data_IF_315105509905
#
_entry.id   IF_315105509905
#
_cell.length_a   1.000
_cell.length_b   1.000
_cell.length_c   1.000
_cell.angle_alpha   90.00
_cell.angle_beta   90.00
_cell.angle_gamma   90.00
#
_symmetry.space_group_name_H-M   'P 1'
#
loop_
_entity.id
_entity.type
_entity.pdbx_description
1 polymer ?
#
# COMPACT_ATOMS: atom_id res chain seq x y z
N UNK A 1 -13.03 18.45 1.49
CA UNK A 1 -12.10 19.71 1.63
C UNK A 1 -10.07 18.89 1.26
N UNK A 2 -9.87 19.25 0.48
CA UNK A 2 -9.03 19.18 -0.51
C UNK A 2 -7.68 19.97 0.30
N UNK A 3 -6.88 18.93 0.61
CA UNK A 3 -5.02 19.77 1.13
C UNK A 3 -4.53 20.15 0.30
N UNK A 4 -5.12 21.41 -0.64
CA UNK A 4 -4.36 21.85 -1.57
C UNK A 4 -3.62 23.51 -0.44
N UNK A 5 -2.36 22.97 -0.84
CA UNK A 5 -0.78 23.73 -0.04
C UNK A 5 -0.71 23.26 1.05
N UNK A 6 -0.41 22.08 1.74
CA UNK A 6 -0.13 21.56 2.54
C UNK A 6 1.99 21.17 2.28
N UNK A 7 2.23 21.51 3.04
CA UNK A 7 3.77 21.18 2.85
C UNK A 7 3.61 19.52 2.60
N UNK A 8 4.97 18.88 2.09
CA UNK A 8 4.99 17.23 1.89
C UNK A 8 5.29 17.10 3.15
N UNK A 9 5.95 18.11 3.95
CA UNK A 9 6.86 17.62 5.09
C UNK A 9 6.16 17.30 6.24
N UNK A 10 4.78 18.08 6.50
CA UNK A 10 4.19 18.19 7.52
C UNK A 10 3.01 17.35 6.75
N UNK A 11 2.88 16.93 5.74
CA UNK A 11 1.62 16.25 5.71
C UNK A 11 1.37 14.98 6.18
N UNK A 12 2.32 13.89 6.46
CA UNK A 12 2.27 12.27 7.55
C UNK A 12 1.89 12.94 8.73
N UNK A 13 2.52 13.85 9.34
CA UNK A 13 2.57 14.52 10.68
C UNK A 13 0.91 14.72 10.98
N UNK A 14 0.33 15.85 10.25
CA UNK A 14 -0.64 16.11 9.98
C UNK A 14 -1.45 15.02 10.48
N UNK A 15 -1.47 14.05 9.12
CA UNK A 15 -2.37 13.49 8.89
C UNK A 15 -1.88 11.90 10.51
N UNK A 16 -0.96 12.00 11.02
CA UNK A 16 -1.29 10.82 11.80
C UNK A 16 -1.23 11.85 13.07
N UNK A 17 -1.63 13.10 13.35
CA UNK A 17 -1.70 13.59 14.51
C UNK A 17 -3.51 13.45 14.78
N UNK A 18 -3.76 13.41 13.28
CA UNK A 18 -5.31 13.63 13.40
C UNK A 18 -5.99 12.30 13.33
N UNK A 19 -5.20 11.36 13.08
CA UNK A 19 -5.22 9.78 13.70
C UNK A 19 -4.84 9.33 15.15
N UNK A 20 -4.72 10.46 16.19
CA UNK A 20 -3.93 9.88 17.28
C UNK A 20 -2.85 9.40 17.70
N UNK A 21 -1.89 9.35 16.22
CA UNK A 21 -0.54 9.19 16.52
C UNK A 21 -0.35 8.13 15.67
N UNK A 22 -1.18 6.99 15.10
CA UNK A 22 -1.04 5.92 14.71
C UNK A 22 -1.91 5.96 13.39
N UNK A 23 -1.85 5.16 12.32
CA UNK A 23 -2.82 5.05 11.45
C UNK A 23 -2.50 3.56 10.74
N UNK A 24 -4.01 3.01 10.61
CA UNK A 24 -3.77 1.82 9.95
C UNK A 24 -4.30 1.72 8.51
N UNK A 25 -3.44 0.93 7.76
CA UNK A 25 -3.25 0.69 6.11
C UNK A 25 -4.25 -0.12 5.97
N UNK A 26 -4.75 -0.42 4.46
CA UNK A 26 -5.93 -1.63 4.75
C UNK A 26 -4.95 -2.86 4.34
N UNK A 27 -5.51 -4.10 4.07
CA UNK A 27 -5.18 -5.24 3.80
C UNK A 27 -5.42 -5.49 2.15
N UNK A 28 -4.47 -7.10 2.22
CA UNK A 28 -5.04 -7.43 0.77
C UNK A 28 -6.13 -7.46 -0.06
N UNK A 29 -6.24 -6.44 -1.11
CA UNK A 29 -7.09 -6.39 -1.56
C UNK A 29 -7.46 -7.53 -3.02
N UNK A 30 -6.42 -8.29 -3.01
CA UNK A 30 -6.65 -9.59 -3.83
C UNK A 30 -7.11 -10.73 -2.99
N UNK A 31 -6.89 -10.53 -2.05
CA UNK A 31 -7.49 -11.84 -0.90
C UNK A 31 -8.55 -11.49 -0.90
N UNK A 32 -9.21 -10.47 -0.58
CA UNK A 32 -10.30 -10.02 -0.21
C UNK A 32 -11.35 -10.26 -1.51
N UNK A 33 -10.84 -10.02 -2.84
CA UNK A 33 -11.35 -10.38 -3.99
C UNK A 33 -11.52 -12.01 -3.86
N UNK A 34 -10.78 -12.68 -3.74
CA UNK A 34 -10.98 -13.94 -3.81
C UNK A 34 -11.21 -14.41 -2.65
N UNK A 35 -11.77 -13.90 -1.60
CA UNK A 35 -12.74 -14.27 -0.46
C UNK A 35 -14.70 -14.13 -1.39
N UNK A 36 -14.56 -12.96 -1.86
CA UNK A 36 -15.86 -12.73 -2.52
C UNK A 36 -15.92 -13.59 -4.00
N UNK A 37 -15.35 -14.51 -4.30
CA UNK A 37 -15.20 -15.90 -4.59
C UNK A 37 -14.92 -15.39 -6.69
N UNK A 38 -14.19 -14.41 -6.42
CA UNK A 38 -13.20 -14.27 -7.89
C UNK A 38 -12.44 -14.99 -8.25
N UNK A 39 -11.99 -15.64 -9.37
CA UNK A 39 -10.86 -16.14 -9.57
C UNK A 39 -9.82 -15.09 -10.01
N UNK A 40 -8.69 -15.33 -9.70
CA UNK A 40 -7.58 -14.12 -10.10
C UNK A 40 -6.25 -14.72 -10.80
N UNK A 41 -7.06 -15.78 -11.46
CA UNK A 41 -6.01 -16.13 -12.38
C UNK A 41 -5.84 -15.84 -13.86
N UNK A 42 -5.36 -14.76 -13.84
CA UNK A 42 -5.21 -14.21 -14.87
C UNK A 42 -3.91 -12.84 -15.38
N UNK A 43 -3.26 -12.53 -16.34
CA UNK A 43 -2.69 -11.58 -16.37
C UNK A 43 -2.34 -10.45 -15.65
N UNK A 44 -3.67 -10.01 -15.73
CA UNK A 44 -4.15 -8.73 -15.01
C UNK A 44 -4.27 -8.91 -13.67
N UNK A 45 -4.14 -10.53 -13.18
CA UNK A 45 -4.78 -9.99 -11.84
C UNK A 45 -5.69 -9.95 -11.20
N UNK A 46 -5.68 -8.99 -10.19
CA UNK A 46 -6.73 -8.39 -9.22
C UNK A 46 -7.34 -6.93 -10.56
N UNK A 47 -6.36 -6.38 -11.27
CA UNK A 47 -6.91 -5.51 -12.02
C UNK A 47 -8.04 -5.71 -13.56
N UNK A 48 -8.21 -7.40 -13.13
CA UNK A 48 -9.07 -7.85 -14.51
C UNK A 48 -10.76 -7.25 -13.94
N UNK A 49 -10.89 -7.47 -12.24
CA UNK A 49 -12.20 -6.49 -11.59
C UNK A 49 -12.41 -5.42 -11.96
N UNK A 50 -11.20 -4.24 -12.40
CA UNK A 50 -11.84 -3.24 -12.35
C UNK A 50 -12.66 -3.27 -14.14
N UNK A 51 -12.49 -4.12 -15.07
CA UNK A 51 -13.27 -4.53 -16.33
C UNK A 51 -14.53 -4.82 -15.84
N UNK A 52 -14.77 -6.32 -14.75
CA UNK A 52 -15.54 -7.02 -14.82
C UNK A 52 -16.66 -7.27 -13.70
N UNK A 53 -15.81 -6.29 -12.34
CA UNK A 53 -16.32 -5.98 -11.08
C UNK A 53 -16.35 -5.02 -10.55
N UNK A 54 -16.62 -3.75 -11.08
CA UNK A 54 -15.79 -2.32 -10.13
C UNK A 54 -16.53 -2.37 -9.24
N UNK A 55 -17.57 -2.70 -8.88
CA UNK A 55 -18.58 -2.46 -7.96
C UNK A 55 -18.21 -3.43 -6.49
N UNK A 56 -17.35 -4.32 -6.96
CA UNK A 56 -16.60 -5.58 -6.10
C UNK A 56 -15.77 -4.83 -5.52
N UNK A 57 -14.55 -3.97 -6.38
CA UNK A 57 -13.58 -3.45 -6.06
C UNK A 57 -13.67 -2.42 -4.69
N UNK A 58 -14.86 -1.86 -5.08
CA UNK A 58 -15.38 -0.60 -4.27
C UNK A 58 -16.06 -1.46 -2.75
N UNK A 59 -16.66 -2.56 -2.93
CA UNK A 59 -17.12 -3.08 -1.86
C UNK A 59 -15.69 -3.81 -1.32
N UNK A 60 -14.77 -4.12 -1.67
CA UNK A 60 -13.65 -4.71 -1.16
C UNK A 60 -12.93 -3.60 0.07
N UNK A 61 -12.67 -2.06 -0.52
CA UNK A 61 -12.33 -1.09 -0.27
C UNK A 61 -13.48 -0.87 1.09
N UNK A 62 -14.40 -0.87 0.91
CA UNK A 62 -15.69 -0.19 2.29
C UNK A 62 -15.44 -1.53 3.33
N UNK A 63 -14.57 -2.51 2.78
CA UNK A 63 -14.90 -3.95 3.87
C UNK A 63 -13.90 -3.55 5.04
N UNK A 64 -12.43 -2.51 4.24
CA UNK A 64 -11.17 -2.66 4.61
C UNK A 64 -11.76 -1.08 5.70
N UNK A 65 -12.34 -0.06 4.95
CA UNK A 65 -12.40 1.49 5.51
C UNK A 65 -13.57 0.83 7.23
N UNK A 66 -14.49 -0.44 7.34
CA UNK A 66 -15.55 -0.43 8.14
C UNK A 66 -14.55 -1.52 9.00
N UNK A 67 -13.60 -2.28 8.96
CA UNK A 67 -12.71 -2.95 9.67
C UNK A 67 -11.54 -2.11 10.56
N UNK A 68 -11.71 -0.15 10.05
CA UNK A 68 -10.97 0.92 10.33
C UNK A 68 -9.80 1.24 10.08
N UNK A 69 -9.69 0.43 8.89
CA UNK A 69 -8.03 1.42 7.86
C UNK A 69 -8.66 3.40 7.81
N UNK A 70 -7.41 3.25 8.12
CA UNK A 70 -7.05 5.40 7.42
C UNK A 70 -6.90 5.65 6.30
N UNK A 71 -6.07 4.81 5.70
CA UNK A 71 -5.30 4.28 4.60
C UNK A 71 -5.94 3.35 3.81
N UNK A 72 -6.38 3.53 2.48
CA UNK A 72 -7.13 2.60 1.41
C UNK A 72 -6.48 2.55 0.32
N UNK A 73 -5.68 1.70 -0.62
CA UNK A 73 -4.53 1.50 -1.37
C UNK A 73 -5.68 0.97 -2.80
N UNK A 74 -5.19 2.16 -3.84
CA UNK A 74 -5.96 1.83 -4.89
C UNK A 74 -5.60 0.21 -6.13
N UNK A 75 -7.06 -0.41 -6.47
CA UNK A 75 -6.61 -1.65 -7.49
C UNK A 75 -6.21 -1.51 -8.46
N UNK A 76 -5.25 -0.63 -8.15
CA UNK A 76 -4.03 -0.10 -9.47
C UNK A 76 -2.73 -1.01 -9.88
N UNK A 77 -2.10 -2.12 -8.68
CA UNK A 77 -0.86 -2.91 -8.70
C UNK A 77 -0.37 -3.46 -10.30
N UNK A 78 -1.48 -4.11 -10.57
CA UNK A 78 -1.43 -4.88 -11.84
C UNK A 78 -1.98 -4.17 -13.31
N UNK A 79 -2.57 -2.80 -13.00
CA UNK A 79 -3.28 -1.98 -13.51
C UNK A 79 -1.87 -1.25 -14.77
N UNK A 80 -1.61 -1.95 -15.72
CA UNK A 80 -0.79 -1.35 -16.59
C UNK A 80 -1.25 -1.38 -18.31
N UNK A 81 -1.12 -0.46 -18.51
CA UNK A 81 -1.31 0.07 -20.11
C UNK A 81 -0.93 -1.44 -21.06
N UNK A 82 0.23 -1.33 -21.01
CA UNK A 82 0.61 -2.82 -21.27
C UNK A 82 -0.24 -4.14 -21.11
N UNK A 83 -0.80 -4.24 -20.31
CA UNK A 83 -1.47 -5.19 -19.44
C UNK A 83 -2.81 -5.14 -20.01
N UNK A 84 -3.43 -4.30 -19.97
CA UNK A 84 -4.81 -4.31 -20.83
C UNK A 84 -4.66 -4.27 -22.50
N UNK A 85 -3.48 -3.52 -22.87
CA UNK A 85 -3.44 -4.06 -24.52
C UNK A 85 -3.29 -5.35 -24.83
N UNK A 86 -2.69 -6.37 -23.92
CA UNK A 86 -2.75 -7.57 -24.07
C UNK A 86 -4.10 -8.37 -23.65
N UNK A 87 -5.16 -7.82 -23.39
CA UNK A 87 -6.48 -8.30 -22.91
C UNK A 87 -7.33 -7.27 -24.62
N UNK A 88 -6.50 -6.29 -25.69
CA UNK A 88 -7.34 -5.99 -26.50
C UNK A 88 -7.80 -4.69 -26.20
N UNK A 89 -7.83 -3.77 -24.96
CA UNK A 89 -8.05 -2.86 -25.00
C UNK A 89 -7.27 -1.70 -25.64
N UNK A 90 -7.28 -0.47 -25.90
CA UNK A 90 -6.52 0.63 -26.54
C UNK A 90 -5.86 1.22 -25.41
N UNK A 91 -4.91 1.81 -25.50
CA UNK A 91 -4.20 2.96 -24.98
C UNK A 91 -5.17 3.41 -23.90
N UNK A 92 -6.21 4.31 -24.35
CA UNK A 92 -6.69 5.58 -23.71
C UNK A 92 -7.81 4.75 -22.68
N UNK A 93 -8.28 3.34 -23.12
CA UNK A 93 -9.23 1.97 -22.55
C UNK A 93 -8.43 2.24 -21.33
N UNK A 94 -7.23 1.85 -21.44
CA UNK A 94 -6.16 1.48 -20.35
C UNK A 94 -6.31 2.40 -19.47
N UNK A 95 -5.47 3.71 -19.71
CA UNK A 95 -5.58 5.18 -19.19
C UNK A 95 -6.89 5.63 -18.71
N UNK A 96 -7.92 5.10 -19.03
CA UNK A 96 -9.29 4.93 -18.05
C UNK A 96 -9.71 4.26 -17.05
N UNK A 97 -8.44 2.96 -16.82
CA UNK A 97 -8.93 2.17 -16.04
C UNK A 97 -8.41 2.23 -14.75
N UNK A 98 -7.26 2.89 -15.24
CA UNK A 98 -6.13 2.95 -14.26
C UNK A 98 -6.35 4.07 -13.58
N UNK A 99 -7.25 5.01 -13.71
CA UNK A 99 -7.75 6.18 -13.38
C UNK A 99 -8.75 5.71 -12.73
N UNK A 100 -9.63 4.88 -13.38
CA UNK A 100 -10.99 4.35 -12.69
C UNK A 100 -10.57 3.98 -11.09
N UNK A 101 -9.54 3.04 -11.01
CA UNK A 101 -9.32 2.84 -9.84
C UNK A 101 -8.99 3.33 -8.75
N UNK A 102 -8.51 4.26 -9.01
CA UNK A 102 -8.03 5.73 -7.83
C UNK A 102 -9.94 5.76 -7.38
N UNK A 103 -10.70 6.23 -8.66
CA UNK A 103 -12.01 7.05 -8.53
C UNK A 103 -12.67 5.94 -7.65
N UNK A 104 -12.52 4.92 -7.67
CA UNK A 104 -13.88 3.41 -6.79
C UNK A 104 -13.32 3.81 -5.45
N UNK A 105 -11.80 3.79 -5.01
CA UNK A 105 -11.60 3.93 -3.98
C UNK A 105 -11.87 5.54 -3.18
N UNK A 106 -11.48 6.51 -3.79
CA UNK A 106 -12.53 7.72 -3.40
C UNK A 106 -14.18 7.85 -2.94
N UNK A 107 -14.88 6.76 -4.05
CA UNK A 107 -15.85 6.96 -4.00
C UNK A 107 -16.37 5.75 -2.56
N UNK A 108 -15.94 4.73 -2.65
CA UNK A 108 -15.67 4.11 -0.70
C UNK A 108 -15.66 5.33 0.26
N UNK A 109 -14.63 5.49 -0.15
CA UNK A 109 -14.78 6.94 0.95
C UNK A 109 -15.44 7.36 1.04
N UNK A 110 -15.95 8.33 0.37
CA UNK A 110 -17.60 9.18 0.30
C UNK A 110 -18.17 8.48 1.26
N UNK A 111 -18.64 7.57 0.57
CA UNK A 111 -19.86 6.58 1.23
C UNK A 111 -19.52 6.20 2.41
N UNK A 112 -18.07 5.84 3.01
CA UNK A 112 -17.78 5.67 4.50
C UNK A 112 -18.57 6.78 5.21
N UNK A 113 -17.80 8.12 4.50
CA UNK A 113 -17.81 9.14 5.53
C UNK A 113 -19.51 9.78 5.75
N UNK A 114 -19.90 9.25 4.43
CA UNK A 114 -21.45 9.44 4.62
C UNK A 114 -22.10 8.72 5.75
N UNK A 115 -21.87 7.23 5.32
CA UNK A 115 -22.38 6.45 6.96
C UNK A 115 -21.89 7.15 8.05
N UNK A 116 -20.56 7.07 8.74
CA UNK A 116 -20.36 7.64 9.55
C UNK A 116 -21.21 8.81 9.78
N UNK A 117 -21.00 9.85 8.93
CA UNK A 117 -21.92 11.21 9.47
C UNK A 117 -23.31 10.85 9.69
N UNK A 118 -24.13 10.02 9.20
CA UNK A 118 -25.74 9.33 9.77
C UNK A 118 -25.76 8.46 10.49
N UNK A 119 -24.72 8.18 11.48
CA UNK A 119 -24.60 7.20 12.98
C UNK A 119 -24.68 5.94 12.58
N UNK A 120 -24.68 5.43 11.01
CA UNK A 120 -24.97 4.06 10.64
C UNK A 120 -23.79 3.60 11.74
N UNK A 121 -23.67 3.13 12.49
CA UNK A 121 -22.38 2.75 13.12
C UNK A 121 -23.12 1.29 13.57
N UNK A 122 -24.32 0.38 13.64
CA UNK A 122 -24.72 -0.50 14.25
C UNK A 122 -24.35 -2.06 14.15
N UNK A 123 -22.96 -2.10 13.03
CA UNK A 123 -22.80 -3.52 12.34
C UNK A 123 -21.59 -3.91 13.33
N UNK A 124 -20.99 -2.87 14.16
CA UNK A 124 -19.76 -3.89 15.21
C UNK A 124 -19.94 -3.02 16.09
N UNK A 125 -19.90 -3.82 17.48
CA UNK A 125 -19.18 -3.14 19.09
C UNK A 125 -18.18 -2.56 19.22
N UNK A 126 -18.19 -1.82 18.15
CA UNK A 126 -16.66 -0.87 18.28
C UNK A 126 -17.00 0.26 18.98
N UNK A 127 -16.46 1.16 20.16
CA UNK A 127 -16.66 2.15 20.49
C UNK A 127 -16.49 3.24 19.87
N UNK A 128 -17.25 4.81 19.81
CA UNK A 128 -17.22 5.64 18.89
C UNK A 128 -15.82 6.09 18.65
N UNK A 129 -15.23 5.34 17.76
CA UNK A 129 -14.07 5.78 17.13
C UNK A 129 -14.65 7.39 16.53
N UNK A 130 -13.71 8.09 17.14
CA UNK A 130 -13.58 9.75 16.65
C UNK A 130 -12.93 9.51 14.91
N UNK A 131 -13.70 10.82 14.29
CA UNK A 131 -14.12 10.20 12.78
C UNK A 131 -12.43 10.46 13.00
N UNK A 132 -11.83 9.13 12.18
CA UNK A 132 -10.35 9.66 11.76
C UNK A 132 -9.91 9.73 10.15
N UNK A 133 -9.34 10.70 9.70
CA UNK A 133 -8.98 10.80 8.52
C UNK A 133 -8.77 10.07 7.80
N UNK A 134 -9.32 9.87 6.11
CA UNK A 134 -9.02 8.78 5.43
C UNK A 134 -8.74 9.14 4.13
N UNK A 135 -7.03 8.47 4.09
CA UNK A 135 -6.60 8.94 2.76
C UNK A 135 -7.17 7.93 1.94
N UNK A 136 -6.39 7.69 0.41
CA UNK A 136 -6.65 7.49 -0.59
C UNK A 136 -5.16 6.93 -1.37
N UNK A 137 -4.66 5.96 -0.95
CA UNK A 137 -3.09 6.15 -1.95
C UNK A 137 -3.58 5.46 -3.52
N UNK A 138 -2.61 5.88 -4.13
CA UNK A 138 -2.63 5.49 -5.67
C UNK A 138 -1.15 4.59 -5.29
N UNK A 139 -1.68 3.42 -6.12
CA UNK A 139 -0.43 2.04 -5.99
C UNK A 139 0.13 2.34 -7.99
N UNK A 140 1.71 2.67 -7.43
CA UNK A 140 2.69 1.83 -8.40
C UNK A 140 3.26 0.85 -8.59
N UNK A 141 3.57 0.08 -9.12
CA UNK A 141 4.24 -1.73 -9.14
C UNK A 141 5.24 -1.19 -9.93
N UNK A 142 6.44 -2.19 -9.45
CA UNK A 142 7.90 -2.55 -9.83
C UNK A 142 7.47 -3.32 -11.35
N UNK A 143 8.15 -3.13 -12.25
CA UNK A 143 8.25 -3.67 -13.80
C UNK A 143 8.36 -5.43 -13.68
N UNK A 144 9.39 -5.93 -12.66
CA UNK A 144 9.34 -7.02 -12.83
C UNK A 144 10.05 -7.45 -11.44
N UNK A 145 10.41 -8.25 -10.79
CA UNK A 145 10.96 -9.14 -9.29
C UNK A 145 12.25 -9.15 -9.93
N UNK A 146 12.79 -9.77 -11.05
CA UNK A 146 13.89 -10.09 -10.90
C UNK A 146 14.68 -8.77 -12.63
N UNK A 147 15.47 -8.03 -12.15
CA UNK A 147 16.04 -7.45 -13.16
C UNK A 147 17.38 -8.31 -13.33
N UNK A 148 17.83 -8.41 -14.81
CA UNK A 148 18.51 -8.32 -16.08
C UNK A 148 19.77 -7.96 -15.93
N UNK A 149 20.97 -7.71 -16.55
CA UNK A 149 22.06 -6.73 -16.22
C UNK A 149 21.67 -5.60 -17.36
N UNK A 150 21.04 -6.08 -18.49
CA UNK A 150 20.18 -4.84 -19.18
C UNK A 150 19.17 -4.05 -18.78
N UNK A 151 18.81 -4.27 -17.75
CA UNK A 151 18.12 -2.94 -16.83
C UNK A 151 18.60 -1.72 -16.42
N UNK A 152 18.15 -0.55 -17.07
CA UNK A 152 18.83 0.75 -16.96
C UNK A 152 17.78 1.49 -15.98
N UNK A 153 18.23 2.44 -15.78
CA UNK A 153 17.85 3.66 -14.88
C UNK A 153 16.66 4.26 -15.99
N UNK A 154 16.59 4.16 -17.10
CA UNK A 154 15.94 5.14 -18.06
C UNK A 154 14.92 4.13 -18.17
N UNK A 155 15.28 2.76 -18.87
CA UNK A 155 14.32 1.43 -18.99
C UNK A 155 12.81 1.81 -17.95
N UNK A 156 13.25 1.74 -16.92
CA UNK A 156 12.58 1.90 -15.30
C UNK A 156 11.60 3.20 -15.12
N UNK A 157 12.24 4.54 -15.68
CA UNK A 157 11.53 5.63 -15.65
C UNK A 157 10.57 5.73 -17.18
N UNK A 158 10.77 5.08 -18.25
CA UNK A 158 9.97 5.26 -19.28
C UNK A 158 8.75 4.39 -19.36
N UNK A 159 9.04 3.11 -18.06
CA UNK A 159 8.25 2.09 -17.82
C UNK A 159 6.73 2.48 -16.98
N UNK A 160 7.13 3.61 -15.90
CA UNK A 160 6.70 4.10 -15.01
C UNK A 160 6.02 5.49 -15.37
N UNK A 161 6.68 6.53 -16.19
CA UNK A 161 6.17 8.04 -16.51
C UNK A 161 5.02 7.65 -16.22
N UNK A 162 4.17 7.19 -17.75
CA UNK A 162 3.15 7.91 -17.77
C UNK A 162 2.19 7.00 -17.05
N UNK A 163 2.27 5.86 -16.25
CA UNK A 163 1.20 5.71 -15.48
C UNK A 163 1.07 6.29 -14.14
N UNK A 164 2.42 6.77 -13.55
CA UNK A 164 2.59 7.86 -12.66
C UNK A 164 1.72 9.13 -13.08
N UNK A 165 1.86 9.72 -13.89
CA UNK A 165 0.91 11.22 -14.52
C UNK A 165 -0.36 10.80 -13.99
N UNK A 166 -0.54 9.58 -15.11
CA UNK A 166 -2.17 9.45 -14.76
C UNK A 166 -3.14 9.00 -13.11
N UNK A 167 -1.39 8.19 -12.42
CA UNK A 167 -2.37 8.31 -10.98
C UNK A 167 -2.09 8.88 -9.86
N UNK A 168 -1.06 10.34 -10.71
CA UNK A 168 -0.90 11.57 -9.82
C UNK A 168 -1.80 12.71 -9.71
N UNK A 169 -2.66 12.42 -11.33
CA UNK A 169 -4.03 13.71 -11.92
C UNK A 169 -5.12 12.47 -11.37
N UNK A 170 -5.13 11.54 -10.28
CA UNK A 170 -6.71 10.71 -10.64
C UNK A 170 -7.40 10.78 -9.34
N UNK A 171 -7.14 11.93 -8.35
CA UNK A 171 -7.29 12.37 -7.30
C UNK A 171 -7.14 11.90 -5.74
N UNK A 172 -6.20 10.48 -5.98
CA UNK A 172 -5.89 10.16 -4.80
C UNK A 172 -4.82 11.63 -3.98
N UNK A 173 -4.74 10.89 -2.74
CA UNK A 173 -4.35 12.01 -1.54
C UNK A 173 -2.73 11.57 -1.60
N UNK A 174 -1.55 10.60 -2.29
CA UNK A 174 -0.69 10.34 -2.25
C UNK A 174 -0.25 9.14 -3.20
N UNK A 175 0.79 8.81 -3.36
CA UNK A 175 1.20 7.91 -4.17
C UNK A 175 2.14 6.73 -3.56
N UNK A 176 1.55 5.66 -3.51
CA UNK A 176 2.15 4.66 -2.90
C UNK A 176 3.47 3.96 -3.94
N UNK A 177 4.47 4.01 -3.64
CA UNK A 177 5.50 2.76 -4.39
C UNK A 177 5.74 1.90 -3.49
N UNK A 178 5.28 0.63 -3.70
CA UNK A 178 5.21 -0.68 -2.75
C UNK A 178 6.29 -1.65 -3.36
N UNK A 179 6.52 -2.42 -2.63
CA UNK A 179 7.18 -3.54 -3.22
C UNK A 179 8.20 -3.25 -3.31
N UNK A 180 9.14 -2.26 -3.66
CA UNK A 180 10.05 -1.90 -4.36
C UNK A 180 11.70 -3.06 -3.87
N UNK A 181 11.43 -3.59 -4.98
CA UNK A 181 13.02 -4.73 -4.91
C UNK A 181 14.08 -4.49 -4.77
N UNK A 182 14.68 -3.16 -5.29
CA UNK A 182 15.59 -2.75 -5.58
C UNK A 182 16.17 -1.32 -5.04
N UNK A 183 17.82 -0.74 -5.58
CA UNK A 183 17.95 0.64 -5.55
C UNK A 183 17.78 1.60 -6.96
N UNK A 184 18.15 0.69 -7.93
CA UNK A 184 17.66 0.84 -9.04
C UNK A 184 16.54 1.57 -9.07
N UNK A 185 15.50 0.93 -8.74
CA UNK A 185 13.82 1.44 -8.89
C UNK A 185 13.41 2.79 -8.34
N UNK A 186 14.05 2.50 -7.13
CA UNK A 186 13.85 3.71 -6.01
C UNK A 186 14.45 5.04 -6.17
N UNK A 187 15.42 4.82 -7.25
CA UNK A 187 16.50 6.43 -8.22
C UNK A 187 15.42 6.42 -9.10
N UNK A 188 15.26 5.29 -9.37
CA UNK A 188 13.93 6.24 -10.70
C UNK A 188 12.69 6.82 -10.49
N UNK A 189 12.03 6.18 -9.28
CA UNK A 189 11.16 6.51 -8.60
C UNK A 189 11.36 8.36 -8.06
N UNK A 190 12.22 8.38 -7.22
CA UNK A 190 12.86 9.68 -6.65
C UNK A 190 13.09 10.97 -8.31
N UNK A 191 14.05 10.21 -9.33
CA UNK A 191 13.90 11.13 -10.42
C UNK A 191 12.93 11.77 -10.79
N UNK A 192 11.81 10.25 -11.26
CA UNK A 192 10.69 10.83 -11.69
C UNK A 192 9.61 11.71 -11.12
N UNK A 193 9.38 11.49 -9.70
CA UNK A 193 9.12 12.86 -9.06
C UNK A 193 9.63 14.01 -9.29
N UNK A 194 10.97 14.54 -9.69
CA UNK A 194 11.43 15.50 -9.49
C UNK A 194 10.97 15.97 -11.19
N UNK A 195 11.07 15.25 -12.06
CA UNK A 195 11.29 15.10 -13.93
C UNK A 195 9.79 15.75 -13.75
N UNK A 196 8.58 14.49 -13.32
CA UNK A 196 6.93 15.12 -14.24
C UNK A 196 6.34 16.59 -12.92
N UNK A 197 7.18 16.76 -12.14
CA UNK A 197 7.15 17.97 -11.37
C UNK A 197 5.60 16.96 -10.56
N UNK A 198 6.08 15.86 -10.09
CA UNK A 198 4.57 15.53 -9.22
C UNK A 198 4.22 16.22 -7.68
N UNK A 199 3.21 16.98 -7.57
CA UNK A 199 3.40 17.88 -6.34
C UNK A 199 2.38 17.21 -5.21
N UNK A 200 1.96 15.44 -5.43
CA UNK A 200 1.10 14.92 -4.45
C UNK A 200 2.05 14.02 -3.72
N UNK A 201 2.32 14.04 -2.59
CA UNK A 201 3.27 13.42 -1.57
C UNK A 201 3.15 11.43 -1.88
N UNK A 202 4.32 10.93 -1.60
CA UNK A 202 4.39 10.05 -2.16
C UNK A 202 5.01 9.00 -0.77
N UNK A 203 4.45 7.62 -0.04
CA UNK A 203 5.80 6.64 0.31
C UNK A 203 6.59 5.76 -0.09
N UNK A 204 7.48 5.17 -0.04
CA UNK A 204 7.88 4.56 -0.36
C UNK A 204 8.47 2.99 0.77
N UNK A 205 8.14 2.17 0.48
CA UNK A 205 7.76 0.79 1.13
C UNK A 205 8.93 -0.46 0.00
N UNK A 206 9.50 -0.89 0.84
CA UNK A 206 10.62 -2.14 0.21
C UNK A 206 9.88 -3.75 0.56
N UNK A 207 10.15 -4.43 0.06
CA UNK A 207 10.36 -6.10 -0.01
C UNK A 207 11.74 -6.73 0.72
N UNK A 208 11.82 -7.75 0.60
CA UNK A 208 12.42 -8.43 1.78
C UNK A 208 12.52 -10.06 1.88
N UNK A 209 13.72 -10.81 1.98
CA UNK A 209 13.14 -12.41 2.35
C UNK A 209 14.56 -12.58 2.96
N UNK A 210 14.88 -11.80 3.57
CA UNK A 210 16.18 -12.04 4.67
C UNK A 210 16.39 -11.20 5.77
N UNK A 211 15.44 -10.27 5.75
CA UNK A 211 15.31 -9.22 7.02
C UNK A 211 16.27 -8.19 7.23
N UNK A 212 17.50 -7.91 6.09
CA UNK A 212 18.42 -7.09 6.21
C UNK A 212 18.67 -6.38 4.63
N UNK A 213 18.19 -6.86 3.81
CA UNK A 213 18.20 -6.60 2.58
C UNK A 213 16.79 -6.74 1.33
N UNK A 214 17.00 -5.69 0.45
CA UNK A 214 15.93 -6.02 -0.06
C UNK A 214 15.94 -7.11 -1.23
N UNK A 215 14.53 -7.34 -2.34
CA UNK A 215 15.16 -8.70 -2.93
C UNK A 215 15.93 -8.98 -3.69
N UNK A 216 16.41 -7.50 -4.48
CA UNK A 216 17.84 -7.74 -4.92
C UNK A 216 18.93 -8.10 -4.61
N UNK A 217 19.01 -7.99 -3.60
CA UNK A 217 20.11 -8.04 -2.26
C UNK A 217 20.74 -7.08 -1.58
N UNK A 218 19.87 -5.72 -2.50
CA UNK A 218 20.75 -4.56 -2.21
C UNK A 218 20.46 -4.44 -0.38
N UNK A 219 21.12 -3.70 0.51
CA UNK A 219 21.15 -3.44 1.97
C UNK A 219 19.63 -2.07 1.69
N UNK A 220 18.63 -2.81 2.78
CA UNK A 220 17.86 -1.43 3.34
C UNK A 220 18.03 -0.23 3.67
N UNK A 221 19.06 0.02 3.99
CA UNK A 221 19.46 0.87 4.53
C UNK A 221 20.07 2.09 3.19
N UNK A 222 20.28 1.48 1.95
CA UNK A 222 21.20 2.23 1.00
C UNK A 222 19.57 2.92 0.46
N UNK A 223 18.56 1.71 0.50
CA UNK A 223 17.45 1.94 -0.04
C UNK A 223 16.66 3.11 0.38
N UNK A 224 16.93 3.01 1.75
CA UNK A 224 15.97 4.50 2.63
C UNK A 224 16.23 5.49 2.62
N UNK A 225 18.22 5.28 2.71
CA UNK A 225 18.40 6.93 2.20
C UNK A 225 18.08 7.38 0.88
N UNK A 226 17.91 6.77 -0.45
CA UNK A 226 17.32 7.18 -1.52
C UNK A 226 15.91 7.82 -1.06
N UNK A 227 15.38 6.97 -0.58
CA UNK A 227 13.75 7.41 -0.12
C UNK A 227 14.11 8.59 0.86
N UNK A 228 14.95 8.50 1.56
CA UNK A 228 15.01 9.84 2.89
C UNK A 228 15.52 11.01 2.15
N UNK A 229 16.23 11.22 1.06
CA UNK A 229 16.96 11.95 0.23
C UNK A 229 15.62 12.82 -0.49
N UNK A 230 14.54 12.22 -0.47
CA UNK A 230 13.63 12.61 -1.79
C UNK A 230 12.56 13.77 -0.43
N UNK A 231 12.46 14.96 -0.98
CA UNK A 231 11.16 16.12 0.13
C UNK A 231 9.92 15.44 -0.09
N UNK A 232 9.59 14.85 -1.42
CA UNK A 232 7.93 14.36 -1.42
C UNK A 232 7.99 13.21 -1.33
N UNK A 233 8.77 12.13 -0.69
CA UNK A 233 8.91 10.93 0.17
C UNK A 233 8.47 11.14 1.43
N UNK A 234 7.44 11.10 2.41
CA UNK A 234 6.69 11.81 3.24
C UNK A 234 6.74 10.55 4.51
N UNK A 235 6.77 9.19 4.15
CA UNK A 235 6.49 7.57 5.12
C UNK A 235 7.96 6.85 3.75
N UNK A 236 8.37 6.39 4.85
CA UNK A 236 9.23 4.97 4.17
C UNK A 236 8.83 3.38 4.73
N UNK A 237 8.95 2.40 3.73
CA UNK A 237 8.74 1.18 4.96
C UNK A 237 8.78 -0.17 4.51
N UNK A 238 8.10 -0.84 4.83
CA UNK A 238 8.20 -2.23 4.47
C UNK A 238 6.88 -2.96 4.11
N UNK A 239 6.96 -3.27 2.82
CA UNK A 239 5.40 -4.53 2.88
C UNK A 239 5.94 -5.51 2.51
N UNK A 240 4.84 -6.69 1.85
CA UNK A 240 4.81 -8.19 1.37
C UNK A 240 6.04 -8.78 2.23
N UNK A 241 6.37 -8.51 3.40
CA UNK A 241 7.83 -9.03 4.04
C UNK A 241 7.15 -10.29 5.24
N UNK A 242 7.30 -11.17 5.41
CA UNK A 242 7.24 -12.33 6.76
C UNK A 242 7.05 -11.46 7.51
N UNK A 243 6.13 -11.47 8.46
CA UNK A 243 6.21 -10.46 9.76
C UNK A 243 7.41 -10.50 10.85
N UNK A 244 7.99 -11.94 10.13
CA UNK A 244 9.17 -12.10 11.60
C UNK A 244 10.18 -11.44 11.41
N UNK A 245 10.62 -10.97 10.11
CA UNK A 245 11.69 -10.11 9.54
C UNK A 245 11.32 -8.36 9.81
N UNK A 246 9.89 -8.24 10.24
CA UNK A 246 9.39 -6.51 10.14
C UNK A 246 10.67 -5.64 11.28
N UNK A 247 10.99 -5.95 12.54
CA UNK A 247 11.32 -5.45 13.42
C UNK A 247 12.76 -5.35 13.15
N UNK A 248 13.56 -5.63 12.84
CA UNK A 248 15.21 -5.67 12.12
C UNK A 248 15.42 -5.08 10.91
N UNK A 249 14.16 -4.99 10.00
CA UNK A 249 13.89 -4.04 9.09
C UNK A 249 13.24 -2.43 9.74
N UNK A 250 12.48 -2.53 10.31
CA UNK A 250 12.32 -0.82 11.34
C UNK A 250 13.54 -0.40 12.14
N UNK A 251 14.27 -1.42 12.48
CA UNK A 251 15.96 -0.61 13.19
C UNK A 251 16.83 -0.15 12.17
N UNK A 252 16.60 -0.91 11.43
CA UNK A 252 17.53 -0.45 10.41
C UNK A 252 17.27 0.49 9.57
N UNK A 253 16.11 0.96 8.96
CA UNK A 253 15.73 2.10 8.37
C UNK A 253 15.75 3.33 9.46
N UNK A 254 15.20 3.08 10.48
CA UNK A 254 15.10 4.28 11.70
C UNK A 254 16.83 4.88 12.23
N UNK A 255 17.46 4.01 11.51
CA UNK A 255 18.97 4.37 11.77
C UNK A 255 19.41 5.37 10.37
N UNK A 256 18.56 5.84 9.43
CA UNK A 256 18.91 6.82 8.48
C UNK A 256 17.67 8.11 7.79
N UNK A 257 16.56 7.59 8.39
CA UNK A 257 15.76 8.54 8.25
C UNK A 257 14.92 8.82 9.70
N UNK A 258 14.10 9.78 9.81
CA UNK A 258 13.17 9.98 11.06
C UNK A 258 12.10 10.02 10.26
N UNK A 259 11.56 10.32 8.98
CA UNK A 259 10.45 9.75 8.28
C UNK A 259 9.27 9.34 9.22
N UNK A 260 8.31 8.98 9.29
CA UNK A 260 7.27 7.83 9.46
C UNK A 260 7.07 6.65 9.03
N UNK A 261 7.44 5.61 9.68
CA UNK A 261 7.66 4.31 9.31
C UNK A 261 6.25 3.75 9.09
N UNK A 262 6.00 3.28 7.61
CA UNK A 262 5.34 2.59 7.44
C UNK A 262 5.47 0.85 6.90
N UNK A 263 4.27 0.12 7.30
CA UNK A 263 4.90 -1.35 7.36
C UNK A 263 3.06 -2.20 7.11
N UNK A 264 3.38 -3.00 6.12
CA UNK A 264 1.96 -3.93 5.79
C UNK A 264 3.06 -4.95 5.45
N UNK A 265 3.04 -6.03 6.22
CA UNK A 265 3.77 -7.45 6.07
C UNK A 265 2.36 -8.51 5.50
N UNK A 266 3.38 -9.40 4.80
CA UNK A 266 2.00 -10.47 4.40
C UNK A 266 1.61 -11.52 5.54
N UNK A 267 1.26 -12.23 5.23
CA UNK A 267 0.49 -13.53 6.73
C UNK A 267 1.70 -14.12 6.96
N UNK A 268 2.84 -13.95 6.68
CA UNK A 268 4.25 -14.95 6.51
C UNK A 268 3.70 -16.72 6.04
N UNK A 269 2.76 -16.98 5.38
CA UNK A 269 2.85 -17.84 4.36
C UNK A 269 4.34 -17.72 3.21
N UNK A 270 4.28 -18.50 2.60
CA UNK A 270 5.47 -18.57 1.19
C UNK A 270 4.69 -18.49 0.32
N UNK A 271 4.73 -17.84 -0.77
CA UNK A 271 4.61 -18.44 -2.05
C UNK A 271 5.40 -18.73 -2.99
N UNK A 272 4.54 -19.85 -3.86
CA UNK A 272 5.18 -20.56 -4.35
C UNK A 272 5.56 -19.67 -6.53
N UNK A 273 6.32 -19.79 -6.23
CA UNK A 273 6.08 -18.84 -7.99
C UNK A 273 5.83 -19.53 -8.92
N UNK A 274 6.43 -20.82 -8.44
CA UNK A 274 6.50 -22.02 -9.94
C UNK A 274 4.81 -22.41 -9.98
N UNK A 275 4.53 -22.98 -8.70
CA UNK A 275 3.09 -23.36 -8.89
C UNK A 275 1.86 -22.55 -8.65
N UNK A 276 2.26 -20.80 -8.25
CA UNK A 276 1.32 -19.42 -8.16
C UNK A 276 0.10 -20.35 -6.74
N UNK A 277 0.97 -20.97 -6.30
CA UNK A 277 0.00 -21.27 -4.80
C UNK A 277 0.50 -20.78 -3.59
N UNK A 278 -0.22 -19.94 -2.65
CA UNK A 278 0.42 -20.16 -1.31
C UNK A 278 0.82 -21.43 -0.46
N UNK A 279 1.59 -21.71 -0.27
CA UNK A 279 2.34 -22.78 0.82
C UNK A 279 1.42 -22.00 2.05
N UNK A 280 1.03 -23.37 2.55
CA UNK A 280 0.99 -23.42 4.42
C UNK A 280 2.25 -24.11 4.89
N UNK A 281 3.30 -23.15 4.98
CA UNK A 281 4.12 -23.22 5.99
C UNK A 281 3.08 -22.51 7.32
N UNK A 282 3.35 -23.51 8.20
CA UNK A 282 2.83 -22.33 9.50
C UNK A 282 2.74 -21.24 9.82
N UNK A 283 1.32 -20.72 8.58
CA UNK A 283 1.05 -19.49 8.85
C UNK A 283 1.15 -18.81 10.51
N UNK A 284 1.62 -17.65 10.31
CA UNK A 284 1.11 -16.79 11.86
C UNK A 284 -0.60 -16.76 11.75
N UNK A 285 -0.82 -17.19 13.01
CA UNK A 285 -2.41 -16.90 13.31
C UNK A 285 -2.81 -15.30 12.75
N UNK A 286 -3.82 -15.14 13.48
CA UNK A 286 -4.05 -13.54 13.37
C UNK A 286 -3.49 -13.16 14.76
N UNK A 287 -3.58 -13.98 16.10
CA UNK A 287 -3.17 -13.49 17.43
C UNK A 287 -1.63 -13.72 17.33
N UNK A 288 -0.75 -13.68 16.38
CA UNK A 288 0.64 -14.37 16.35
C UNK A 288 0.98 -12.53 15.56
N UNK A 289 0.08 -12.50 14.47
CA UNK A 289 0.40 -11.16 13.98
C UNK A 289 -0.12 -9.72 14.69
N UNK A 290 -1.05 -9.93 15.17
CA UNK A 290 -1.04 -9.23 15.98
C UNK A 290 -0.38 -8.71 17.44
N UNK A 291 0.22 -9.93 17.65
CA UNK A 291 1.63 -9.69 18.82
C UNK A 291 2.77 -9.35 18.42
N UNK A 292 3.03 -8.97 17.31
CA UNK A 292 3.93 -8.12 16.26
C UNK A 292 3.66 -6.92 16.54
N UNK A 293 2.64 -6.22 16.56
CA UNK A 293 2.12 -4.90 16.20
C UNK A 293 2.42 -3.37 17.71
N UNK A 294 2.63 -4.29 18.97
CA UNK A 294 3.30 -3.69 19.76
C UNK A 294 4.95 -3.23 19.03
N UNK A 295 5.40 -4.70 19.34
CA UNK A 295 6.93 -4.47 19.11
C UNK A 295 7.43 -3.81 17.36
N UNK A 296 6.39 -3.84 16.36
CA UNK A 296 7.09 -2.72 15.82
C UNK A 296 6.36 -1.03 15.71
N UNK A 297 5.34 -1.38 16.77
CA UNK A 297 4.95 0.43 17.23
C UNK A 297 6.79 0.65 18.15
N UNK A 298 7.05 -0.06 19.07
CA UNK A 298 8.20 0.49 19.78
C UNK A 298 9.59 0.48 19.28
N UNK A 299 9.32 -0.41 18.12
CA UNK A 299 10.86 0.07 17.13
C UNK A 299 10.47 1.48 16.61
N UNK A 300 9.50 2.36 16.12
CA UNK A 300 9.33 3.33 15.58
C UNK A 300 8.52 3.33 14.41
N UNK A 301 7.77 2.41 13.95
CA UNK A 301 6.31 2.09 13.16
C UNK A 301 5.52 3.18 13.73
N UNK A 302 4.87 3.94 13.10
CA UNK A 302 3.64 4.49 13.17
C UNK A 302 2.81 4.52 11.78
N UNK A 303 2.75 3.38 10.89
CA UNK A 303 1.60 3.13 10.16
C UNK A 303 1.85 1.40 9.80
N UNK A 304 0.45 1.13 9.86
CA UNK A 304 0.57 -0.45 9.99
C UNK A 304 -0.78 -0.87 9.46
N UNK A 305 -0.40 -1.90 8.14
CA UNK A 305 -1.47 -2.53 7.66
C UNK A 305 -1.13 -4.45 7.29
N UNK A 306 -1.59 -4.36 6.58
CA UNK A 306 -1.74 -6.01 5.92
C UNK A 306 -1.11 -5.80 4.09
N UNK A 307 -0.88 -6.76 3.67
CA UNK A 307 -0.21 -7.36 2.52
C UNK A 307 -1.16 -8.30 1.58
N UNK A 308 -0.59 -9.26 1.14
CA UNK A 308 -0.99 -10.78 0.98
C UNK A 308 -1.63 -11.52 1.98
N UNK A 309 -2.80 -12.13 1.62
CA UNK A 309 -3.37 -13.24 2.73
C UNK A 309 -3.71 -12.22 3.59
N UNK A 310 -3.74 -11.16 3.77
CA UNK A 310 -3.89 -10.49 4.87
C UNK A 310 -5.89 -9.93 4.52
N UNK A 311 -6.92 -10.08 6.14
CA UNK A 311 -8.40 -9.87 5.47
C UNK A 311 -8.64 -8.60 6.00
N UNK A 312 -9.83 -7.85 6.40
CA UNK A 312 -10.24 -7.17 7.30
C UNK A 312 -10.36 -7.39 8.83
N UNK A 313 -10.75 -8.81 8.85
CA UNK A 313 -10.31 -9.55 10.36
C UNK A 313 -8.84 -8.93 10.58
N UNK A 314 -7.87 -9.03 10.50
CA UNK A 314 -6.82 -8.79 10.27
C UNK A 314 -6.27 -7.31 10.61
N UNK A 315 -7.17 -6.29 9.93
CA UNK A 315 -6.90 -5.52 10.13
C UNK A 315 -7.76 -4.45 11.24
N UNK A 316 -8.72 -4.95 11.55
CA UNK A 316 -9.89 -4.87 12.42
C UNK A 316 -9.00 -5.22 14.14
N UNK A 317 -8.29 -6.48 13.73
CA UNK A 317 -7.36 -6.46 15.11
C UNK A 317 -6.02 -5.90 15.19
N UNK A 318 -5.55 -5.32 14.07
CA UNK A 318 -4.72 -4.04 14.27
C UNK A 318 -5.15 -2.99 14.87
N UNK A 319 -6.19 -2.58 14.33
CA UNK A 319 -7.12 -1.16 14.67
C UNK A 319 -7.42 -1.60 15.92
N UNK A 320 -7.41 -2.32 16.67
CA UNK A 320 -8.01 -2.88 17.93
C UNK A 320 -6.75 -2.38 19.17
N UNK A 321 -5.91 -2.94 18.53
CA UNK A 321 -4.51 -2.97 19.40
C UNK A 321 -3.84 -1.45 19.15
N UNK A 322 -3.87 -0.55 18.44
CA UNK A 322 -3.36 0.74 18.39
C UNK A 322 -4.27 1.48 19.41
N UNK A 323 -5.91 1.43 19.28
CA UNK A 323 -6.38 2.68 19.90
C UNK A 323 -8.18 1.76 20.87
N UNK A 324 -7.72 0.74 21.90
CA UNK A 324 -7.92 0.63 22.66
C UNK A 324 -7.45 0.68 24.03
N UNK A 325 -7.90 1.56 24.67
CA UNK A 325 -7.79 2.20 25.98
C UNK A 325 -7.74 1.37 27.10
N UNK A 326 -7.63 0.30 26.85
CA UNK A 326 -7.83 -1.16 27.93
C UNK A 326 -6.94 -1.87 28.12
N UNK A 327 -5.87 -1.66 27.73
CA UNK A 327 -4.55 -2.31 27.41
C UNK A 327 -3.35 -1.20 28.57
#
# INVERSE_FOLDING_TARGET
MGLEGVEPSSFMADFLAGCGGYAVVDGGLATELERHGQDLNDHLWSAKCLISFPQLVRRVHLDYLEAGANVIISASYQATIQGFEAKGLSVEEAETLIKRSVEIACEAREIYLQRCAKGYWDFFDSPKIDRHPVLVAAFSRQLCGNYGASMTLETLKEFHRRRLQILANSGADLIAFETIPNKLEAQAYVELLKEENIDIPAWFSFSSTDGTNVVSGDPIIECANIADSCSQVVAVGINCTPPRLIHGLILSIRKVTNKPVIIYPNSGETYNGETKQWEKTRGETEEDFVSYVGKWRDAGACLFGGCCRTTPNTIRAISRVLFDKSS
#
